data_IF_332592538715
#
_entry.id   IF_332592538715
#
_cell.length_a   1.000
_cell.length_b   1.000
_cell.length_c   1.000
_cell.angle_alpha   90.00
_cell.angle_beta   90.00
_cell.angle_gamma   90.00
#
_symmetry.space_group_name_H-M   'P 1'
#
loop_
_entity.id
_entity.type
_entity.pdbx_description
1 polymer ?
#
# COMPACT_ATOMS: atom_id res chain seq x y z
N UNK A 1 12.04 -23.42 -17.28
CA UNK A 1 12.21 -23.26 -15.85
C UNK A 1 10.54 -22.73 -15.64
N UNK A 2 10.10 -23.61 -14.62
CA UNK A 2 8.75 -23.03 -14.05
C UNK A 2 9.64 -22.34 -12.98
N UNK A 3 8.63 -21.26 -12.53
CA UNK A 3 8.93 -20.38 -11.67
C UNK A 3 9.25 -20.88 -10.20
N UNK A 4 9.91 -20.53 -9.53
CA UNK A 4 10.00 -21.30 -8.22
C UNK A 4 9.58 -20.56 -7.20
N UNK A 5 8.25 -21.04 -6.33
CA UNK A 5 7.34 -21.08 -5.05
C UNK A 5 8.16 -20.30 -4.46
N UNK A 6 7.74 -19.23 -4.25
CA UNK A 6 8.04 -18.69 -2.32
C UNK A 6 9.15 -17.35 -2.26
N UNK A 7 9.33 -16.75 -3.30
CA UNK A 7 9.73 -15.36 -3.39
C UNK A 7 8.67 -14.49 -2.88
N UNK A 8 7.60 -14.03 -1.95
CA UNK A 8 7.27 -12.93 -1.42
C UNK A 8 7.43 -11.51 -2.03
N UNK A 9 6.91 -11.32 -3.34
CA UNK A 9 7.29 -10.35 -3.76
C UNK A 9 5.82 -9.23 -3.88
N UNK A 10 5.60 -8.53 -2.62
CA UNK A 10 5.14 -7.48 -2.14
C UNK A 10 5.86 -6.20 -3.07
N UNK A 11 5.12 -5.55 -3.53
CA UNK A 11 4.89 -4.37 -4.43
C UNK A 11 5.75 -3.36 -3.74
N UNK A 12 5.79 -3.21 -2.62
CA UNK A 12 6.40 -2.58 -1.23
C UNK A 12 7.64 -2.83 -0.79
N UNK A 13 8.68 -2.60 -1.22
CA UNK A 13 10.13 -3.04 -0.08
C UNK A 13 9.68 -2.21 1.20
N UNK A 14 9.35 -0.73 1.03
CA UNK A 14 9.29 -0.02 2.60
C UNK A 14 7.85 1.10 2.39
N UNK A 15 7.38 0.92 3.85
CA UNK A 15 6.45 1.73 3.84
C UNK A 15 6.45 2.79 4.41
N UNK A 16 6.07 3.90 4.43
CA UNK A 16 5.60 5.38 5.26
C UNK A 16 4.63 5.42 6.13
N UNK A 17 4.97 5.75 7.19
CA UNK A 17 3.64 6.12 8.67
C UNK A 17 3.28 7.30 8.56
N UNK A 18 4.07 8.56 7.65
CA UNK A 18 4.13 10.15 8.17
C UNK A 18 2.53 10.31 7.35
N UNK A 19 1.79 11.21 8.23
CA UNK A 19 0.22 11.40 7.30
C UNK A 19 0.17 12.69 6.59
N UNK A 20 -0.24 11.91 4.82
CA UNK A 20 -0.82 12.50 4.48
C UNK A 20 -2.02 13.11 4.24
N UNK A 21 -1.73 14.20 3.74
CA UNK A 21 -3.41 14.51 3.51
C UNK A 21 -4.14 14.39 2.55
N UNK A 22 -4.98 13.92 2.64
CA UNK A 22 -6.15 13.17 1.49
C UNK A 22 -6.10 14.18 0.01
N UNK A 23 -5.98 15.34 0.00
CA UNK A 23 -6.25 16.37 -1.19
C UNK A 23 -4.58 16.48 -2.02
N UNK A 24 -3.60 15.37 -1.31
CA UNK A 24 -2.24 15.48 -1.93
C UNK A 24 -2.62 14.10 -2.87
N UNK A 25 -3.43 13.26 -2.23
CA UNK A 25 -3.42 11.68 -2.95
C UNK A 25 -4.74 12.01 -4.50
N UNK A 26 -4.24 10.84 -4.79
CA UNK A 26 -5.43 11.19 -6.85
C UNK A 26 -5.47 9.66 -6.42
N UNK A 27 -5.15 8.61 -6.15
CA UNK A 27 -5.54 7.39 -5.69
C UNK A 27 -4.66 6.93 -4.64
N UNK A 28 -5.83 5.32 -4.21
CA UNK A 28 -5.68 4.72 -3.43
C UNK A 28 -6.05 3.18 -3.92
N UNK A 29 -4.92 2.24 -3.40
CA UNK A 29 -4.92 0.81 -3.98
C UNK A 29 -5.07 0.21 -2.64
N UNK A 30 -5.84 -0.46 -2.29
CA UNK A 30 -5.87 -1.68 -1.19
C UNK A 30 -5.33 -2.78 -1.53
N UNK A 31 -4.15 -3.76 -1.25
CA UNK A 31 -3.80 -5.20 -1.44
C UNK A 31 -3.97 -5.42 -0.63
N UNK A 32 -4.64 -6.97 -0.27
CA UNK A 32 -5.26 -7.86 0.88
C UNK A 32 -4.20 -8.59 0.57
N UNK A 33 -3.41 -9.24 1.86
CA UNK A 33 -2.63 -10.37 2.20
C UNK A 33 -3.00 -11.84 1.18
N UNK A 34 -2.30 -12.36 0.71
CA UNK A 34 -2.17 -13.37 -0.70
C UNK A 34 -1.00 -14.27 -0.51
N UNK A 35 -0.78 -15.06 -1.13
CA UNK A 35 -0.11 -16.15 -1.98
C UNK A 35 1.32 -15.57 -2.33
N UNK A 36 1.39 -14.46 -2.62
CA UNK A 36 2.57 -13.49 -3.48
C UNK A 36 3.15 -12.71 -2.33
N UNK A 37 2.16 -12.36 -1.14
CA UNK A 37 2.24 -10.87 -0.24
C UNK A 37 1.35 -11.43 1.12
N UNK A 38 2.12 -11.81 2.59
CA UNK A 38 1.64 -11.95 3.26
C UNK A 38 0.99 -11.08 4.25
N UNK A 39 1.84 -9.65 3.80
CA UNK A 39 1.66 -8.60 4.33
C UNK A 39 0.10 -7.52 3.65
N UNK A 40 -0.46 -6.90 4.21
CA UNK A 40 -1.59 -6.29 3.39
C UNK A 40 -0.91 -5.23 3.15
N UNK A 41 -1.16 -4.42 1.75
CA UNK A 41 -0.22 -3.30 1.23
C UNK A 41 -1.19 -1.82 1.02
N UNK A 42 -0.76 -0.90 1.21
CA UNK A 42 -1.35 0.08 1.05
C UNK A 42 -0.86 1.20 -0.24
N UNK A 43 -1.19 1.44 -1.10
CA UNK A 43 -0.35 1.91 -2.12
C UNK A 43 -1.12 3.83 -2.39
N UNK A 44 -0.64 4.57 -2.30
CA UNK A 44 -1.19 6.03 -2.82
C UNK A 44 -0.25 6.67 -3.99
N UNK A 45 -1.25 7.10 -5.07
CA UNK A 45 -0.66 7.34 -5.80
C UNK A 45 -0.47 8.82 -5.62
N UNK A 46 0.14 9.83 -5.50
CA UNK A 46 0.10 11.57 -5.44
C UNK A 46 -0.83 12.15 -6.51
N UNK A 47 -1.09 13.03 -6.58
CA UNK A 47 -1.26 14.19 -7.63
C UNK A 47 0.04 14.04 -8.79
N UNK A 48 0.95 14.31 -8.42
CA UNK A 48 2.36 14.35 -8.96
C UNK A 48 2.76 13.00 -9.55
N UNK A 49 1.86 11.83 -9.80
CA UNK A 49 2.49 11.20 -10.38
C UNK A 49 3.26 9.78 -9.40
N UNK A 50 3.69 10.39 -7.83
CA UNK A 50 4.61 9.62 -7.60
C UNK A 50 3.78 8.33 -6.31
N UNK A 51 4.05 7.32 -6.42
CA UNK A 51 3.86 5.99 -6.24
C UNK A 51 4.12 5.79 -4.68
N UNK A 52 3.81 6.45 -3.34
CA UNK A 52 3.66 6.17 -2.37
C UNK A 52 3.51 4.91 -1.19
N UNK A 53 4.05 3.78 -0.81
CA UNK A 53 3.61 2.68 0.26
C UNK A 53 3.56 3.13 1.63
N UNK A 54 1.82 2.99 1.89
CA UNK A 54 1.69 3.56 3.19
C UNK A 54 1.51 2.51 4.45
N UNK A 55 2.10 2.66 5.65
CA UNK A 55 1.94 1.42 6.71
C UNK A 55 0.64 0.94 6.71
N UNK A 56 -0.44 -0.02 6.50
CA UNK A 56 -1.17 -0.43 7.23
C UNK A 56 -1.64 -0.56 8.97
N UNK A 57 -0.76 -0.57 9.42
CA UNK A 57 -0.32 -0.59 10.94
C UNK A 57 -0.72 1.00 11.32
N UNK A 58 -0.32 2.00 10.61
CA UNK A 58 -0.91 2.90 10.87
C UNK A 58 -2.44 3.70 11.15
N UNK A 59 -2.29 4.81 12.18
CA UNK A 59 -4.18 4.75 12.88
C UNK A 59 -4.71 5.10 11.71
N UNK A 60 -3.69 6.31 11.19
CA UNK A 60 -4.50 7.28 9.88
C UNK A 60 -4.55 6.81 8.49
N UNK A 61 -3.98 5.49 8.21
CA UNK A 61 -4.16 4.92 7.14
C UNK A 61 -5.08 3.85 7.21
N UNK A 62 -5.34 3.38 8.35
CA UNK A 62 -6.42 1.93 8.47
C UNK A 62 -7.82 3.01 8.22
N UNK A 63 -7.95 4.36 9.05
CA UNK A 63 -9.35 5.35 8.73
C UNK A 63 -8.92 5.65 7.17
N UNK A 64 -8.32 5.96 6.54
CA UNK A 64 -8.00 6.57 5.26
C UNK A 64 -8.68 5.36 4.38
N UNK A 65 -8.42 3.97 4.61
CA UNK A 65 -8.81 3.05 3.84
C UNK A 65 -10.63 2.71 4.27
N UNK A 66 -10.67 3.08 5.40
CA UNK A 66 -12.34 3.01 5.96
C UNK A 66 -12.37 3.91 5.16
N UNK A 67 -12.26 4.84 5.43
CA UNK A 67 -13.48 6.39 4.84
C UNK A 67 -13.42 6.30 3.16
N UNK A 68 -12.07 6.18 2.12
CA UNK A 68 -12.36 5.86 1.10
C UNK A 68 -12.71 4.74 -0.12
N UNK A 69 -12.25 3.81 0.79
CA UNK A 69 -12.66 2.59 0.19
C UNK A 69 -13.86 2.23 0.89
#
# INVERSE_FOLDING_TARGET
GAPLAGELRCRCVRSVSEVIPPRRLARLEFLAEGPHCAVPEVIATTKQGQLICLDPAAAWVKLLVTRIL
#
